data_IF_834804795945
#
_entry.id   IF_834804795945
#
_cell.length_a   1.000
_cell.length_b   1.000
_cell.length_c   1.000
_cell.angle_alpha   90.00
_cell.angle_beta   90.00
_cell.angle_gamma   90.00
#
_symmetry.space_group_name_H-M   'P 1'
#
loop_
_entity.id
_entity.type
_entity.pdbx_description
1 polymer ?
#
# COMPACT_ATOMS: atom_id res chain seq x y z
N UNK A 1 -6.29 11.62 -24.09
CA UNK A 1 -4.81 11.19 -25.39
C UNK A 1 -3.68 10.93 -24.37
N UNK A 2 -3.45 10.17 -23.64
CA UNK A 2 -2.53 9.99 -22.86
C UNK A 2 -1.45 8.37 -23.96
N UNK A 3 -0.35 9.37 -24.30
CA UNK A 3 0.41 8.95 -24.83
C UNK A 3 1.21 8.17 -23.84
N UNK A 4 1.26 6.81 -24.09
CA UNK A 4 2.39 5.84 -23.22
C UNK A 4 3.46 6.79 -23.06
N UNK A 5 4.27 7.44 -22.00
CA UNK A 5 5.71 7.62 -21.85
C UNK A 5 6.43 6.58 -22.59
N UNK A 6 7.60 6.81 -23.45
CA UNK A 6 8.65 6.04 -23.72
C UNK A 6 9.23 5.93 -22.60
N UNK A 7 9.71 4.96 -21.37
CA UNK A 7 10.00 5.57 -19.79
C UNK A 7 11.28 6.44 -19.95
N UNK A 8 11.36 7.52 -19.51
CA UNK A 8 12.19 8.64 -19.41
C UNK A 8 12.37 10.03 -20.08
N UNK A 9 11.40 10.01 -21.09
CA UNK A 9 11.22 10.92 -22.44
C UNK A 9 10.81 12.47 -21.88
N UNK A 10 10.80 13.38 -21.82
CA UNK A 10 9.94 14.85 -21.54
C UNK A 10 9.18 15.18 -21.93
N UNK A 11 8.29 14.58 -21.18
CA UNK A 11 6.51 15.39 -22.55
C UNK A 11 6.63 16.89 -23.08
N UNK A 12 7.46 16.69 -24.38
CA UNK A 12 7.58 18.25 -24.84
C UNK A 12 6.53 18.12 -25.75
N UNK A 13 5.70 18.95 -26.52
CA UNK A 13 5.18 18.82 -28.27
C UNK A 13 6.14 18.25 -29.06
N UNK A 14 5.52 17.80 -29.85
CA UNK A 14 6.31 16.09 -30.84
C UNK A 14 7.11 15.19 -30.32
N UNK A 15 7.05 15.49 -29.17
CA UNK A 15 7.70 13.93 -28.41
C UNK A 15 6.84 12.85 -28.08
N UNK A 16 5.68 13.00 -28.50
CA UNK A 16 4.52 11.92 -28.43
C UNK A 16 4.24 11.16 -29.19
N UNK A 17 4.47 9.77 -28.59
CA UNK A 17 3.62 8.60 -29.84
C UNK A 17 2.07 8.25 -29.61
N UNK A 18 1.22 8.22 -31.10
CA UNK A 18 0.33 7.50 -30.72
C UNK A 18 0.61 6.05 -31.14
N UNK A 19 -0.16 5.07 -30.62
CA UNK A 19 -0.07 3.61 -30.82
C UNK A 19 -1.64 3.98 -32.06
N UNK A 20 -1.45 3.49 -32.75
CA UNK A 20 -2.47 3.19 -34.02
C UNK A 20 -3.30 1.78 -33.56
N UNK A 21 -2.59 0.62 -32.85
CA UNK A 21 -3.05 -0.48 -32.47
C UNK A 21 -4.59 -0.27 -31.81
N UNK A 22 -4.37 0.39 -30.95
CA UNK A 22 -5.61 0.99 -29.66
C UNK A 22 -6.98 0.85 -30.48
N UNK A 23 -8.15 -0.31 -30.29
CA UNK A 23 -8.99 -0.15 -30.72
C UNK A 23 -10.56 -0.30 -29.79
N UNK A 24 -10.12 -0.51 -28.84
CA UNK A 24 -10.88 0.02 -27.27
C UNK A 24 -10.49 1.40 -26.57
N UNK A 25 -11.77 2.31 -27.36
CA UNK A 25 -11.76 3.88 -26.68
C UNK A 25 -12.82 4.33 -25.94
N UNK A 26 -13.50 3.26 -25.38
CA UNK A 26 -14.91 3.47 -24.74
C UNK A 26 -14.56 4.21 -23.00
N UNK A 27 -14.79 4.85 -22.41
CA UNK A 27 -14.56 5.03 -20.98
C UNK A 27 -15.20 4.75 -19.92
N UNK A 28 -14.49 4.05 -19.00
CA UNK A 28 -14.83 3.68 -17.48
C UNK A 28 -15.28 4.94 -16.95
N UNK A 29 -16.80 4.29 -16.47
CA UNK A 29 -17.22 5.70 -15.63
C UNK A 29 -16.92 5.26 -14.16
N UNK A 30 -16.23 6.37 -13.61
CA UNK A 30 -16.01 6.21 -12.80
C UNK A 30 -16.42 7.57 -11.63
N UNK A 31 -17.65 8.50 -12.16
CA UNK A 31 -18.35 9.05 -10.87
C UNK A 31 -19.70 8.44 -11.31
N UNK A 32 -20.34 8.15 -10.30
CA UNK A 32 -21.94 7.42 -9.55
C UNK A 32 -22.25 7.76 -8.40
N UNK A 33 -23.57 8.21 -8.36
CA UNK A 33 -24.26 8.79 -7.26
C UNK A 33 -25.28 7.64 -6.96
N UNK A 34 -24.91 7.42 -5.54
CA UNK A 34 -25.96 6.32 -4.69
C UNK A 34 -26.52 6.87 -3.91
N UNK A 35 -28.51 7.31 -3.98
CA UNK A 35 -28.92 7.72 -2.75
C UNK A 35 -28.56 8.89 -2.07
N UNK A 36 -28.08 9.93 -2.95
CA UNK A 36 -27.69 11.20 -3.18
C UNK A 36 -26.19 11.18 -2.80
N UNK A 37 -25.85 10.38 -2.56
CA UNK A 37 -23.94 10.76 -2.37
C UNK A 37 -23.47 10.55 -4.05
N UNK A 38 -21.80 10.88 -3.90
CA UNK A 38 -21.12 10.44 -4.85
C UNK A 38 -20.70 9.43 -4.49
N UNK A 39 -20.46 8.57 -5.54
CA UNK A 39 -19.23 7.25 -5.44
C UNK A 39 -18.46 7.76 -6.46
N UNK A 40 -16.83 7.49 -5.71
CA UNK A 40 -16.14 7.22 -6.41
C UNK A 40 -15.33 5.85 -7.19
N UNK A 41 -15.46 5.39 -8.19
CA UNK A 41 -14.92 4.14 -8.53
C UNK A 41 -13.66 4.39 -9.77
N UNK A 42 -11.93 3.71 -8.81
CA UNK A 42 -11.20 3.94 -9.49
C UNK A 42 -11.31 3.45 -10.50
N UNK A 43 -10.90 3.35 -12.10
CA UNK A 43 -10.61 2.72 -13.03
C UNK A 43 -9.28 1.97 -12.96
N UNK A 44 -9.10 0.13 -13.55
CA UNK A 44 -8.29 -0.30 -13.68
C UNK A 44 -7.34 -0.36 -14.22
N UNK A 45 -7.99 0.02 -15.74
CA UNK A 45 -7.84 0.57 -17.52
C UNK A 45 -7.88 1.50 -18.08
N UNK A 46 -7.15 1.97 -18.45
CA UNK A 46 -7.41 3.20 -20.04
C UNK A 46 -8.02 3.00 -20.73
N UNK A 47 -8.18 4.18 -21.57
CA UNK A 47 -8.47 3.80 -22.94
C UNK A 47 -7.39 3.17 -23.75
N UNK A 48 -8.11 2.27 -24.90
CA UNK A 48 -7.15 1.85 -25.17
C UNK A 48 -6.51 0.15 -24.33
N UNK A 49 -6.85 -0.17 -23.36
CA UNK A 49 -6.72 -1.22 -22.57
C UNK A 49 -5.13 -1.28 -21.97
N UNK A 50 -4.46 0.30 -21.65
CA UNK A 50 -3.55 0.63 -20.99
C UNK A 50 -3.80 -0.03 -19.63
N UNK A 51 -3.10 -0.47 -18.73
CA UNK A 51 -3.01 -0.75 -17.39
C UNK A 51 -2.88 0.55 -16.62
N UNK A 52 -2.94 1.11 -15.71
CA UNK A 52 -3.27 2.74 -15.03
C UNK A 52 -2.74 2.10 -13.65
N UNK A 53 -1.48 3.07 -13.57
CA UNK A 53 -0.61 2.99 -12.87
C UNK A 53 -1.69 3.32 -11.19
N UNK A 54 -1.24 1.47 -11.05
CA UNK A 54 -1.78 0.43 -9.68
C UNK A 54 -0.69 0.84 -8.63
N UNK A 55 -0.82 1.82 -7.67
CA UNK A 55 0.37 1.84 -6.07
C UNK A 55 -0.40 1.35 -5.63
N UNK A 56 -1.37 -0.41 -5.72
CA UNK A 56 -1.30 -0.84 -4.09
C UNK A 56 -0.46 -1.38 -4.39
N UNK A 57 -0.23 -1.92 -3.17
CA UNK A 57 1.30 -3.28 -2.94
C UNK A 57 0.50 -3.87 -2.71
N UNK A 58 0.85 -5.16 -3.25
CA UNK A 58 -0.01 -6.95 -2.97
C UNK A 58 0.00 -7.03 -1.39
N UNK A 59 -0.51 -8.43 -1.01
CA UNK A 59 -0.61 -8.58 0.40
C UNK A 59 0.87 -9.27 0.53
N UNK A 60 1.41 -9.63 -0.43
CA UNK A 60 2.81 -10.17 -0.47
C UNK A 60 4.36 -9.03 0.19
N UNK A 61 3.82 -8.12 -0.71
CA UNK A 61 4.78 -6.78 -0.63
C UNK A 61 4.77 -5.97 0.47
N UNK A 62 2.91 -6.28 1.27
CA UNK A 62 2.60 -5.54 2.14
C UNK A 62 3.57 -6.44 3.50
N UNK A 63 3.17 -7.50 3.53
CA UNK A 63 4.01 -8.28 4.45
C UNK A 63 5.60 -8.33 4.74
N UNK A 64 6.53 -7.94 3.35
CA UNK A 64 7.58 -8.13 3.27
C UNK A 64 7.57 -6.67 3.75
N UNK A 65 7.11 -5.93 4.08
CA UNK A 65 7.28 -3.85 4.44
C UNK A 65 7.19 -4.18 5.78
N UNK A 66 5.70 -4.86 6.39
CA UNK A 66 5.59 -4.86 7.74
C UNK A 66 6.84 -5.75 8.40
N UNK A 67 7.55 -6.85 7.78
CA UNK A 67 8.27 -7.57 8.27
C UNK A 67 10.07 -6.50 8.21
N UNK A 68 10.06 -5.30 6.72
CA UNK A 68 10.74 -4.35 7.45
C UNK A 68 11.20 -3.92 8.40
N UNK A 69 12.00 -3.75 9.86
CA UNK A 69 12.02 -3.38 11.17
C UNK A 69 10.49 -2.55 11.34
N UNK A 70 9.82 -3.58 11.62
CA UNK A 70 8.52 -2.65 12.39
C UNK A 70 8.97 -1.47 13.40
N UNK A 71 10.31 -1.46 14.61
CA UNK A 71 10.83 -0.82 14.92
C UNK A 71 11.10 0.79 14.29
N UNK A 72 10.98 0.80 13.19
CA UNK A 72 11.27 2.09 12.02
C UNK A 72 9.93 2.75 12.26
N UNK A 73 8.93 1.94 11.70
CA UNK A 73 7.44 2.33 11.69
C UNK A 73 6.57 2.46 13.50
N UNK A 74 6.92 1.59 14.21
CA UNK A 74 6.14 1.81 15.17
C UNK A 74 7.09 1.90 16.31
N UNK A 75 8.48 2.04 16.40
CA UNK A 75 9.13 2.29 17.89
C UNK A 75 9.53 1.05 18.32
N UNK A 76 10.14 1.16 19.35
CA UNK A 76 10.91 -0.19 20.23
C UNK A 76 9.05 -0.65 20.30
N UNK A 77 9.42 -2.15 20.92
CA UNK A 77 8.32 -2.56 21.47
C UNK A 77 8.43 -2.23 23.13
N UNK A 78 6.83 -2.53 23.68
CA UNK A 78 7.40 -2.06 25.21
C UNK A 78 7.81 -3.34 25.32
N UNK A 79 8.99 -2.60 26.15
CA UNK A 79 9.42 -3.88 27.24
C UNK A 79 8.37 -4.17 28.05
N UNK A 80 8.67 -5.86 28.71
CA UNK A 80 7.40 -6.58 29.28
C UNK A 80 8.08 -5.96 30.52
N UNK A 81 6.87 -5.53 31.53
CA UNK A 81 6.60 -4.93 32.87
C UNK A 81 7.90 -6.25 33.63
N UNK A 82 8.73 -5.53 34.47
CA UNK A 82 9.86 -6.43 35.34
C UNK A 82 8.82 -7.26 35.96
N UNK A 83 9.38 -8.27 36.48
CA UNK A 83 8.83 -9.05 37.16
C UNK A 83 8.48 -8.28 38.57
N UNK A 84 7.25 -8.77 39.17
CA UNK A 84 7.23 -8.29 40.79
C UNK A 84 8.09 -8.15 41.71
N UNK A 85 8.70 -7.74 42.60
CA UNK A 85 9.01 -7.56 43.60
C UNK A 85 8.94 -8.40 44.42
N UNK A 86 9.60 -9.84 44.95
CA UNK A 86 9.02 -10.73 45.75
C UNK A 86 10.14 -10.72 46.91
N UNK A 87 10.02 -10.36 48.39
CA UNK A 87 10.82 -9.91 49.74
C UNK A 87 10.88 -11.66 49.87
N UNK A 88 12.22 -11.28 50.32
CA UNK A 88 13.24 -13.48 50.35
C UNK A 88 12.17 -14.01 51.53
N UNK A 89 11.53 -13.59 52.56
CA UNK A 89 10.50 -14.32 53.00
C UNK A 89 10.02 -15.23 53.09
N UNK A 90 9.48 -14.09 51.95
CA UNK A 90 8.10 -14.99 50.67
C UNK A 90 8.83 -16.08 49.54
N UNK A 91 9.40 -15.37 49.25
CA UNK A 91 10.39 -16.47 48.20
C UNK A 91 11.09 -17.34 48.48
N UNK A 92 11.55 -17.50 49.96
CA UNK A 92 11.86 -18.87 50.53
C UNK A 92 11.16 -19.82 51.15
N UNK A 93 9.85 -19.58 51.76
CA UNK A 93 9.46 -20.05 52.29
C UNK A 93 8.50 -21.25 51.76
N UNK A 94 9.62 -22.61 52.69
CA UNK A 94 9.49 -23.75 52.87
C UNK A 94 10.57 -24.47 51.88
N UNK A 95 11.14 -23.37 51.20
CA UNK A 95 12.92 -24.07 50.96
C UNK A 95 14.12 -24.45 51.99
N UNK A 96 14.57 -25.76 52.30
CA UNK A 96 15.53 -26.03 52.76
C UNK A 96 16.83 -26.07 51.73
N UNK A 97 18.08 -25.92 52.80
CA UNK A 97 19.63 -26.33 51.80
C UNK A 97 19.30 -27.48 51.46
#
# INVERSE_FOLDING_TARGET
MVSNPVHGLPFLPGTSFKDSTKTAFHRSQTLGYRNGYAIVRRPTVGIGGDRLQFNQLSQAELDELASKAPVLTYGQPKQAPPADFIPAHVAFDKKLL
#
